data_IF_885160523461
#
_entry.id   IF_885160523461
#
_cell.length_a   1.000
_cell.length_b   1.000
_cell.length_c   1.000
_cell.angle_alpha   90.00
_cell.angle_beta   90.00
_cell.angle_gamma   90.00
#
_symmetry.space_group_name_H-M   'P 1'
#
loop_
_entity.id
_entity.type
_entity.pdbx_description
1 polymer ?
#
# COMPACT_ATOMS: atom_id res chain seq x y z
N UNK A 1 -20.79 10.40 -1.63
CA UNK A 1 -19.23 10.88 -1.20
C UNK A 1 -18.40 10.06 -1.82
N UNK A 2 -17.23 10.63 -2.37
CA UNK A 2 -16.15 10.29 -3.16
C UNK A 2 -15.09 10.12 -1.81
N UNK A 3 -14.94 8.38 -1.71
CA UNK A 3 -13.34 8.37 -0.85
C UNK A 3 -12.52 8.93 -1.69
N UNK A 4 -11.66 8.79 -0.46
CA UNK A 4 -9.82 9.47 -1.06
C UNK A 4 -8.70 8.57 0.00
N UNK A 5 -7.34 8.56 -1.06
CA UNK A 5 -6.50 7.75 -0.81
C UNK A 5 -5.19 8.89 0.51
N UNK A 6 -5.54 8.36 1.72
CA UNK A 6 -4.50 8.97 2.69
C UNK A 6 -3.21 8.05 2.70
N UNK A 7 -2.02 8.76 3.12
CA UNK A 7 -0.90 7.92 3.68
C UNK A 7 -0.30 8.28 4.98
N UNK A 8 -0.35 7.35 6.24
CA UNK A 8 0.43 7.62 7.01
C UNK A 8 1.94 7.98 7.17
N UNK A 9 2.22 9.20 7.48
CA UNK A 9 4.21 9.49 7.66
C UNK A 9 4.96 7.96 7.20
N UNK A 10 4.61 6.85 8.02
CA UNK A 10 5.53 6.02 7.96
C UNK A 10 5.69 5.15 6.21
N UNK A 11 3.78 5.01 5.87
CA UNK A 11 3.99 4.44 5.03
C UNK A 11 4.33 4.94 3.63
N UNK A 12 3.98 6.36 3.74
CA UNK A 12 4.25 7.57 3.28
C UNK A 12 6.19 7.41 2.83
N UNK A 13 7.00 7.56 3.52
CA UNK A 13 8.24 6.97 3.90
C UNK A 13 8.61 6.06 3.11
N UNK A 14 8.05 4.48 3.40
CA UNK A 14 8.00 3.29 3.02
C UNK A 14 7.60 3.61 1.51
N UNK A 15 7.06 4.19 1.05
CA UNK A 15 6.90 3.93 -0.28
C UNK A 15 7.86 4.57 -1.23
N UNK A 16 8.00 5.76 -0.75
CA UNK A 16 9.42 7.09 -1.28
C UNK A 16 10.16 5.93 -1.60
N UNK A 17 11.07 5.59 -0.28
CA UNK A 17 11.95 4.60 -0.49
C UNK A 17 12.21 3.13 -0.93
N UNK A 18 10.89 2.66 -1.12
CA UNK A 18 10.66 1.66 -2.47
C UNK A 18 11.61 2.40 -3.76
N UNK A 19 10.43 3.47 -4.27
CA UNK A 19 10.55 3.80 -5.41
C UNK A 19 11.93 4.57 -5.46
N UNK A 20 12.78 4.88 -4.87
CA UNK A 20 14.00 5.35 -4.73
C UNK A 20 14.59 4.49 -5.16
N UNK A 21 14.39 3.15 -4.15
CA UNK A 21 15.42 1.96 -4.79
C UNK A 21 15.51 1.26 -5.84
N UNK A 22 13.68 1.26 -6.43
CA UNK A 22 13.97 0.83 -7.77
C UNK A 22 14.69 1.73 -9.27
N UNK A 23 14.36 3.18 -8.68
CA UNK A 23 14.70 4.05 -9.41
C UNK A 23 16.31 4.33 -9.96
N UNK A 24 17.61 3.88 -8.31
CA UNK A 24 18.42 3.64 -8.69
C UNK A 24 19.09 2.82 -9.95
N UNK A 25 18.17 1.61 -9.70
CA UNK A 25 18.49 0.87 -10.87
C UNK A 25 17.67 0.51 -12.04
N UNK A 26 16.48 0.60 -11.71
CA UNK A 26 15.80 1.07 -13.21
C UNK A 26 14.63 2.11 -13.23
N UNK A 27 14.90 3.20 -13.64
CA UNK A 27 14.08 4.34 -13.56
C UNK A 27 12.59 4.27 -14.36
N UNK A 28 12.65 3.49 -15.42
CA UNK A 28 11.62 3.26 -15.79
C UNK A 28 10.69 2.30 -14.81
N UNK A 29 11.39 0.63 -14.16
CA UNK A 29 10.73 0.22 -13.02
C UNK A 29 10.36 0.95 -12.30
N UNK A 30 10.62 1.75 -11.72
CA UNK A 30 10.54 2.92 -10.48
C UNK A 30 8.94 3.54 -11.42
N UNK A 31 9.04 4.15 -12.06
CA UNK A 31 7.50 4.82 -13.10
C UNK A 31 6.40 3.72 -13.04
N UNK A 32 6.82 2.72 -13.18
CA UNK A 32 5.82 1.66 -13.91
C UNK A 32 5.05 1.24 -12.36
N UNK A 33 5.89 1.21 -11.27
CA UNK A 33 5.81 0.84 -9.99
C UNK A 33 4.61 1.91 -9.43
N UNK A 34 5.17 3.08 -9.45
CA UNK A 34 4.58 4.07 -9.18
C UNK A 34 3.04 3.89 -9.71
N UNK A 35 2.90 4.11 -10.68
CA UNK A 35 1.83 4.27 -11.67
C UNK A 35 0.74 3.04 -11.33
N UNK A 36 1.17 1.46 -11.38
CA UNK A 36 0.40 0.30 -11.18
C UNK A 36 0.16 0.48 -9.20
N UNK A 37 0.54 1.27 -8.19
CA UNK A 37 0.92 1.30 -7.38
C UNK A 37 -0.55 2.59 -7.18
N UNK A 38 -0.80 3.70 -7.52
CA UNK A 38 -1.59 4.48 -7.36
C UNK A 38 -3.41 3.46 -8.42
N UNK A 39 -3.02 2.73 -9.49
CA UNK A 39 -4.30 2.19 -9.97
C UNK A 39 -4.93 1.35 -8.90
N UNK A 40 -3.69 0.77 -8.10
CA UNK A 40 -4.48 -0.17 -7.54
C UNK A 40 -5.22 -0.19 -6.32
N UNK A 41 -4.19 1.29 -5.78
CA UNK A 41 -5.34 2.63 -4.53
C UNK A 41 -6.39 2.96 -5.08
N UNK A 42 -6.58 3.73 -6.12
CA UNK A 42 -7.58 4.30 -7.08
C UNK A 42 -9.09 2.72 -6.75
N UNK A 43 -8.66 1.61 -6.81
CA UNK A 43 -9.42 0.47 -7.49
C UNK A 43 -9.85 0.79 -5.93
N UNK A 44 -9.42 0.57 -4.95
CA UNK A 44 -9.87 0.82 -3.68
C UNK A 44 -11.06 1.70 -3.07
N UNK A 45 -10.84 2.46 -3.66
CA UNK A 45 -11.82 3.90 -3.45
C UNK A 45 -13.05 3.28 -3.73
N UNK A 46 -13.11 2.67 -4.93
CA UNK A 46 -14.27 1.83 -5.47
C UNK A 46 -14.54 0.41 -4.66
N UNK A 47 -13.78 -0.24 -4.28
CA UNK A 47 -13.96 -1.70 -3.90
C UNK A 47 -12.96 -1.59 -2.70
N UNK A 48 -13.16 -1.20 -1.38
CA UNK A 48 -12.72 -1.15 -0.44
C UNK A 48 -12.25 -2.69 0.34
N UNK A 49 -13.20 -3.36 -0.07
CA UNK A 49 -12.77 -5.24 0.48
C UNK A 49 -12.17 -5.64 -0.11
N UNK A 50 -11.70 -5.58 -1.20
CA UNK A 50 -10.81 -6.37 -2.41
C UNK A 50 -9.68 -6.66 -2.03
N UNK A 51 -9.25 -5.84 -1.10
CA UNK A 51 -7.54 -6.27 -0.64
C UNK A 51 -7.97 -7.80 0.42
N UNK A 52 -7.09 -8.37 0.52
CA UNK A 52 -6.98 -9.32 1.51
C UNK A 52 -6.89 -9.13 2.98
N UNK A 53 -7.41 -10.17 4.03
CA UNK A 53 -7.13 -9.61 5.28
C UNK A 53 -5.76 -10.16 5.42
N UNK A 54 -4.56 -9.21 6.29
CA UNK A 54 -3.00 -9.48 6.22
C UNK A 54 -3.00 -10.74 7.38
N UNK A 55 -2.03 -11.94 6.63
CA UNK A 55 -2.26 -12.91 7.22
C UNK A 55 -1.58 -12.90 8.44
N UNK A 56 -0.62 -12.11 8.38
CA UNK A 56 0.44 -12.16 10.00
C UNK A 56 -0.94 -11.38 10.93
N UNK A 57 -1.73 -11.04 10.78
CA UNK A 57 -2.55 -10.00 11.82
C UNK A 57 -3.98 -10.16 11.18
N UNK A 58 -4.64 -10.94 11.57
CA UNK A 58 -5.53 -11.45 10.56
C UNK A 58 -6.84 -11.16 11.53
N UNK A 59 -6.67 -10.46 12.71
CA UNK A 59 -7.77 -9.76 14.25
C UNK A 59 -7.70 -8.10 14.19
N UNK A 60 -6.68 -8.00 12.89
CA UNK A 60 -6.35 -6.28 13.37
C UNK A 60 -7.36 -5.43 12.76
N UNK A 61 -8.25 -6.01 11.62
CA UNK A 61 -9.17 -5.16 10.90
C UNK A 61 -8.45 -4.33 9.36
N UNK A 62 -7.30 -4.71 9.08
CA UNK A 62 -6.19 -4.40 8.15
C UNK A 62 -6.86 -5.19 7.09
N UNK A 63 -6.89 -4.53 5.67
CA UNK A 63 -6.19 -5.69 4.48
C UNK A 63 -4.80 -5.18 3.93
N UNK A 64 -4.77 -5.90 2.73
CA UNK A 64 -3.41 -5.48 2.00
C UNK A 64 -4.02 -5.99 0.80
N UNK A 65 -3.35 -5.02 -0.33
CA UNK A 65 -3.22 -5.66 -1.78
C UNK A 65 -1.92 -4.92 -2.22
N UNK A 66 -1.20 -6.01 -2.91
CA UNK A 66 -0.33 -6.72 -3.69
C UNK A 66 0.21 -5.66 -5.07
N UNK A 67 1.60 -5.18 -5.18
CA UNK A 67 1.98 -4.42 -6.29
C UNK A 67 3.38 -4.75 -6.65
N UNK A 68 3.17 -5.85 -7.68
CA UNK A 68 4.81 -6.04 -7.59
C UNK A 68 4.82 -7.27 -6.24
N UNK A 69 6.14 -7.10 -5.86
CA UNK A 69 6.68 -7.29 -5.22
C UNK A 69 6.49 -6.77 -3.55
N UNK A 70 5.98 -5.71 -3.95
CA UNK A 70 5.55 -4.48 -2.23
C UNK A 70 4.04 -4.98 -2.02
N UNK A 71 3.90 -5.10 -0.64
CA UNK A 71 2.81 -5.41 0.13
C UNK A 71 1.90 -3.80 0.86
N UNK A 72 0.96 -3.37 0.01
CA UNK A 72 0.12 -2.04 0.54
C UNK A 72 -1.11 -2.53 1.71
N UNK A 73 -0.20 -2.17 3.21
CA UNK A 73 -1.62 -2.79 4.32
C UNK A 73 -2.40 -1.00 4.70
N UNK A 74 -3.45 -1.36 4.22
CA UNK A 74 -4.40 -0.46 4.35
C UNK A 74 -5.65 -0.24 5.20
N UNK A 75 -7.12 0.56 5.70
CA UNK A 75 -7.94 0.48 6.22
C UNK A 75 -8.37 1.45 5.86
N UNK A 76 -9.55 0.85 5.56
CA UNK A 76 -11.27 2.67 6.01
C UNK A 76 -11.12 3.30 7.55
N UNK A 77 -11.02 4.63 6.59
CA UNK A 77 -11.51 5.11 7.98
C UNK A 77 -12.11 6.84 7.74
N UNK A 78 -13.03 6.67 8.05
CA UNK A 78 -14.36 7.63 7.43
C UNK A 78 -14.52 8.01 5.73
N UNK A 79 -14.32 8.22 5.25
CA UNK A 79 -14.23 8.40 3.53
C UNK A 79 -12.82 8.13 3.07
N UNK A 80 -11.48 8.06 3.89
CA UNK A 80 -10.52 7.44 3.06
C UNK A 80 -9.97 5.77 3.11
N UNK A 81 -9.28 5.57 2.19
CA UNK A 81 -8.63 4.58 2.56
C UNK A 81 -6.94 4.87 2.74
N UNK A 82 -6.89 4.32 4.39
CA UNK A 82 -5.42 4.99 4.74
C UNK A 82 -4.59 4.03 4.33
N UNK A 83 -3.67 3.93 3.77
CA UNK A 83 -2.82 3.07 3.45
C UNK A 83 -1.27 2.95 4.85
N UNK A 84 -1.28 2.43 5.38
CA UNK A 84 -0.60 2.35 7.03
C UNK A 84 0.96 2.10 6.79
N UNK A 85 1.22 1.42 5.63
CA UNK A 85 2.47 0.15 5.65
C UNK A 85 2.63 0.18 4.43
N UNK A 86 3.89 0.18 3.55
CA UNK A 86 4.25 -0.29 2.37
C UNK A 86 5.99 -1.19 2.67
N UNK A 87 5.19 -2.07 2.34
CA UNK A 87 6.88 -3.39 2.88
C UNK A 87 6.80 -4.57 1.49
N UNK A 88 8.02 -4.55 1.35
CA UNK A 88 8.62 -5.95 0.58
C UNK A 88 8.25 -7.11 0.69
N UNK A 89 7.70 -7.87 -0.01
CA UNK A 89 7.15 -9.14 0.06
C UNK A 89 8.26 -9.90 0.85
N UNK A 90 9.84 -10.06 1.43
CA UNK A 90 10.57 -10.63 1.64
C UNK A 90 10.87 -10.03 3.26
N UNK A 91 10.38 -8.79 3.30
CA UNK A 91 10.37 -8.36 4.98
C UNK A 91 9.67 -8.79 5.58
N UNK A 92 10.02 -9.23 7.00
CA UNK A 92 8.75 -9.53 7.73
C UNK A 92 8.40 -7.96 8.83
N UNK A 93 6.31 -7.51 8.35
CA UNK A 93 6.05 -6.71 8.43
C UNK A 93 5.99 -6.75 9.84
N UNK A 94 6.01 -4.93 10.39
CA UNK A 94 5.31 -4.63 11.79
C UNK A 94 4.21 -4.73 11.78
N UNK A 95 3.77 -4.66 12.99
CA UNK A 95 1.98 -5.01 13.48
C UNK A 95 1.24 -3.39 12.29
N UNK A 96 0.42 -3.32 11.82
CA UNK A 96 -0.05 -2.24 11.49
C UNK A 96 -0.81 -0.89 12.44
N UNK A 97 -0.63 -0.02 12.52
CA UNK A 97 -0.69 1.38 13.41
C UNK A 97 -2.34 1.97 13.10
#
# INVERSE_FOLDING_TARGET
MTRRIGFTPRARSQFLAAVEYMHAERPMAARAFRNRSMEALRNLIRFPESGRVIPEFPDLGFREVLVGKYRFFYRLQGDAVWVVGVWHDAQIPDEPA
#
